data_IF_617468616600
#
_entry.id   IF_617468616600
#
_cell.length_a   1.000
_cell.length_b   1.000
_cell.length_c   1.000
_cell.angle_alpha   90.00
_cell.angle_beta   90.00
_cell.angle_gamma   90.00
#
_symmetry.space_group_name_H-M   'P 1'
#
loop_
_entity.id
_entity.type
_entity.pdbx_description
1 polymer ?
#
# COMPACT_ATOMS: atom_id res chain seq x y z
N UNK A 1 -0.89 6.76 12.64
CA UNK A 1 -1.73 6.43 13.41
C UNK A 1 -1.69 5.29 14.29
N UNK A 2 -1.27 4.73 15.52
CA UNK A 2 -0.67 3.68 15.58
C UNK A 2 -1.52 2.39 15.74
N UNK A 3 -1.63 1.36 14.75
CA UNK A 3 -2.32 0.51 14.67
C UNK A 3 -1.82 -0.68 15.59
N UNK A 4 -1.70 -0.53 16.90
CA UNK A 4 -1.82 -2.03 17.25
C UNK A 4 -2.07 -3.44 16.99
N UNK A 5 -0.44 -3.54 17.61
CA UNK A 5 -0.16 -5.41 18.37
C UNK A 5 0.23 -4.96 19.16
N UNK A 6 -0.01 -5.10 20.25
CA UNK A 6 0.23 -5.32 22.25
C UNK A 6 0.37 -7.14 21.94
N UNK A 7 2.36 -7.19 21.69
CA UNK A 7 2.78 -8.21 22.45
C UNK A 7 3.76 -7.47 22.50
N UNK A 8 4.04 -7.34 23.82
CA UNK A 8 5.17 -7.56 24.44
C UNK A 8 6.31 -8.63 24.59
N UNK A 9 7.65 -8.96 23.67
CA UNK A 9 8.50 -9.77 24.58
C UNK A 9 9.64 -9.71 23.20
N UNK A 10 10.58 -9.02 24.15
CA UNK A 10 12.10 -8.73 23.47
C UNK A 10 12.35 -9.72 23.01
N UNK A 11 13.11 -10.16 21.80
CA UNK A 11 14.31 -10.73 20.94
C UNK A 11 14.21 -11.40 19.81
N UNK A 12 13.25 -11.56 19.08
CA UNK A 12 12.91 -11.83 17.87
C UNK A 12 12.00 -11.00 17.01
N UNK A 13 12.63 -11.33 15.48
CA UNK A 13 11.81 -10.93 14.68
C UNK A 13 12.39 -9.23 13.89
N UNK A 14 14.34 -9.61 13.76
CA UNK A 14 14.29 -8.95 12.06
C UNK A 14 13.28 -9.33 11.18
N UNK A 15 13.00 -9.06 10.44
CA UNK A 15 11.48 -9.44 9.87
C UNK A 15 10.11 -9.34 10.00
N UNK A 16 9.52 -8.22 10.25
CA UNK A 16 8.18 -8.06 9.01
C UNK A 16 7.80 -6.39 8.86
N UNK A 17 7.99 -6.28 7.84
CA UNK A 17 8.07 -4.64 7.17
C UNK A 17 9.30 -4.33 5.99
N UNK A 18 9.05 -4.89 4.96
CA UNK A 18 10.10 -4.49 3.85
C UNK A 18 10.43 -2.64 4.31
N UNK A 19 11.92 -2.45 4.74
CA UNK A 19 12.40 -0.92 5.61
C UNK A 19 11.54 -0.25 4.50
N UNK A 20 10.58 0.55 4.86
CA UNK A 20 9.82 1.42 3.92
C UNK A 20 10.76 2.81 3.86
N UNK A 21 11.49 2.86 2.67
CA UNK A 21 12.72 3.87 3.03
C UNK A 21 11.74 5.37 2.85
N UNK A 22 11.81 5.87 3.48
CA UNK A 22 11.55 7.34 3.67
C UNK A 22 12.44 8.12 3.50
N UNK A 23 12.75 8.74 2.21
CA UNK A 23 13.84 9.40 2.33
C UNK A 23 13.78 10.97 1.87
N UNK A 24 14.36 11.95 2.55
CA UNK A 24 14.51 13.56 2.90
C UNK A 24 15.34 13.31 2.13
N UNK A 25 15.71 13.62 0.69
CA UNK A 25 16.82 14.64 -0.18
C UNK A 25 16.27 14.27 -1.53
N UNK A 26 15.44 14.93 -2.35
CA UNK A 26 15.09 14.54 -3.59
C UNK A 26 14.02 13.57 -3.91
N UNK A 27 12.92 13.51 -4.26
CA UNK A 27 12.22 13.01 -4.59
C UNK A 27 12.31 12.27 -6.08
N UNK A 28 12.86 10.88 -5.56
CA UNK A 28 12.78 10.30 -7.58
C UNK A 28 11.53 10.57 -8.49
N UNK A 29 11.75 10.51 -9.75
CA UNK A 29 10.69 11.57 -10.61
C UNK A 29 9.62 10.08 -10.19
N UNK A 30 9.33 8.80 -9.83
CA UNK A 30 8.43 7.71 -9.67
C UNK A 30 8.06 7.92 -8.26
N UNK A 31 8.80 8.68 -7.23
CA UNK A 31 8.43 9.05 -5.73
C UNK A 31 7.35 9.29 -5.73
N UNK A 32 5.90 9.44 -5.18
CA UNK A 32 5.17 10.21 -4.26
C UNK A 32 5.48 11.71 -3.23
N UNK A 33 5.21 12.77 -2.99
CA UNK A 33 5.51 13.46 -1.93
C UNK A 33 4.60 13.80 -1.30
N UNK A 34 5.21 13.52 -0.22
CA UNK A 34 3.54 13.85 0.81
C UNK A 34 3.72 15.33 1.25
N UNK A 35 2.30 15.53 1.30
CA UNK A 35 2.20 17.54 2.34
C UNK A 35 3.22 17.80 2.62
N UNK A 36 3.83 17.61 3.66
CA UNK A 36 5.08 17.39 4.94
C UNK A 36 6.76 17.42 4.10
N UNK A 37 6.83 17.20 3.00
CA UNK A 37 7.84 17.28 1.90
C UNK A 37 8.51 16.05 1.73
N UNK A 38 8.08 14.88 2.51
CA UNK A 38 8.72 13.63 2.67
C UNK A 38 8.18 12.76 1.19
N UNK A 39 9.34 12.26 0.93
CA UNK A 39 9.04 11.03 -0.46
C UNK A 39 8.76 9.52 -0.34
N UNK A 40 7.83 9.27 -0.57
CA UNK A 40 7.80 7.70 -0.37
C UNK A 40 7.39 7.56 -1.75
N UNK A 41 7.09 5.78 -1.61
CA UNK A 41 7.26 4.91 -3.17
C UNK A 41 5.87 5.46 -3.79
N UNK A 42 5.85 5.82 -5.01
CA UNK A 42 4.62 6.11 -5.65
C UNK A 42 3.58 4.69 -5.29
N UNK A 43 3.88 3.79 -5.12
CA UNK A 43 3.48 2.38 -5.10
C UNK A 43 2.74 2.77 -4.12
N UNK A 44 3.09 3.46 -2.82
CA UNK A 44 2.19 3.65 -1.77
C UNK A 44 1.31 4.34 -1.50
N UNK A 45 1.08 5.08 -2.26
CA UNK A 45 0.48 6.40 -2.83
C UNK A 45 -1.57 5.32 -2.79
N UNK A 46 -2.10 5.87 -1.79
CA UNK A 46 -3.46 4.96 -1.97
C UNK A 46 -3.33 3.26 -1.35
N UNK A 47 -2.74 3.09 -0.40
CA UNK A 47 -2.02 1.51 -0.69
C UNK A 47 -2.76 0.97 0.64
N UNK A 48 -3.93 2.03 1.42
CA UNK A 48 -4.26 1.70 2.51
C UNK A 48 -3.83 2.07 3.67
N UNK A 49 -2.06 2.19 3.58
CA UNK A 49 -1.56 2.41 5.01
C UNK A 49 -1.11 3.85 4.89
N UNK A 50 -0.87 4.25 6.45
CA UNK A 50 -0.32 5.78 6.34
C UNK A 50 1.29 4.82 6.12
N UNK A 51 1.33 5.82 4.63
CA UNK A 51 3.18 6.32 5.05
C UNK A 51 3.59 7.04 4.77
N UNK A 52 2.87 8.41 4.41
CA UNK A 52 2.90 9.69 4.97
C UNK A 52 2.83 9.99 6.32
N UNK A 53 3.62 10.74 6.93
CA UNK A 53 3.40 10.72 8.49
C UNK A 53 2.46 12.08 9.03
N UNK A 54 1.48 12.87 7.84
CA UNK A 54 0.55 13.25 7.85
C UNK A 54 -0.67 12.43 7.59
N UNK A 55 -0.61 11.43 6.69
CA UNK A 55 -1.52 10.55 6.15
C UNK A 55 -2.25 11.44 5.08
N UNK A 56 -1.16 11.97 4.06
CA UNK A 56 -1.56 12.42 2.91
C UNK A 56 -1.13 12.15 1.55
N UNK A 57 -0.69 10.55 1.69
CA UNK A 57 -0.64 9.15 0.68
C UNK A 57 -2.49 8.78 0.65
N UNK A 58 -2.98 8.33 1.39
CA UNK A 58 -4.20 7.90 2.14
C UNK A 58 -5.40 9.40 1.69
N UNK A 59 -4.86 10.58 1.68
CA UNK A 59 -5.93 11.48 0.97
C UNK A 59 -6.24 11.63 -0.10
N UNK A 60 -7.63 11.69 -0.31
CA UNK A 60 -8.20 12.08 -1.78
C UNK A 60 -7.79 11.34 -2.59
N UNK A 61 -8.13 9.76 -2.81
CA UNK A 61 -7.64 8.37 -3.08
C UNK A 61 -9.03 8.50 -4.01
N UNK A 62 -8.65 8.02 -5.35
CA UNK A 62 -9.70 7.98 -6.33
C UNK A 62 -10.71 6.78 -5.91
N UNK A 63 -11.65 7.20 -6.11
CA UNK A 63 -13.24 5.86 -5.57
C UNK A 63 -13.09 5.10 -6.99
N UNK A 64 -13.01 5.55 -8.20
CA UNK A 64 -12.66 4.67 -9.31
C UNK A 64 -11.45 4.37 -9.70
N UNK A 65 -11.13 3.76 -8.71
CA UNK A 65 -9.32 2.98 -8.75
C UNK A 65 -8.21 3.43 -9.78
N UNK A 66 -8.81 4.89 -10.32
CA UNK A 66 -7.42 5.63 -11.07
C UNK A 66 -6.70 5.63 -10.62
N UNK A 67 -6.14 5.41 -9.30
CA UNK A 67 -4.53 5.58 -8.30
C UNK A 67 -3.58 4.93 -9.59
N UNK A 68 -2.45 5.52 -9.12
CA UNK A 68 -1.14 4.62 -9.79
C UNK A 68 -1.21 2.96 -8.95
N UNK A 69 -1.27 2.01 -9.20
CA UNK A 69 -1.25 0.83 -8.97
C UNK A 69 -2.70 0.24 -8.00
N UNK A 70 -3.17 0.81 -8.58
CA UNK A 70 -4.81 -0.02 -7.68
C UNK A 70 -5.08 -0.82 -9.06
N UNK A 71 -5.79 -1.69 -8.17
CA UNK A 71 -6.80 -2.92 -9.38
C UNK A 71 -8.19 -3.04 -8.93
N UNK A 72 -9.21 -2.76 -9.90
CA UNK A 72 -10.43 -2.80 -9.56
C UNK A 72 -10.94 -4.23 -9.74
N UNK A 73 -11.48 -4.94 -8.77
CA UNK A 73 -12.41 -5.80 -8.40
C UNK A 73 -13.90 -5.74 -8.97
N UNK A 74 -14.56 -6.97 -10.06
CA UNK A 74 -15.61 -7.13 -10.33
C UNK A 74 -16.68 -6.37 -9.65
N UNK A 75 -16.29 -6.93 -8.32
CA UNK A 75 -17.59 -5.59 -7.06
C UNK A 75 -17.36 -4.26 -7.36
N UNK A 76 -16.27 -3.78 -7.86
CA UNK A 76 -16.07 -2.17 -8.03
C UNK A 76 -15.50 -1.52 -6.79
N UNK A 77 -15.00 -2.79 -5.93
CA UNK A 77 -14.01 -2.46 -4.76
C UNK A 77 -12.73 -1.96 -5.34
N UNK A 78 -11.66 -1.29 -4.89
CA UNK A 78 -10.60 -0.89 -5.20
C UNK A 78 -9.33 -1.58 -4.60
N UNK A 79 -8.61 -2.55 -4.40
CA UNK A 79 -7.61 -2.74 -3.51
C UNK A 79 -5.88 -2.49 -4.13
N UNK A 80 -4.92 -2.51 -3.80
CA UNK A 80 -3.81 -2.29 -3.96
C UNK A 80 -3.14 -3.28 -5.27
N UNK A 81 -2.36 -3.10 -6.25
CA UNK A 81 -1.93 -3.94 -7.41
C UNK A 81 -1.26 -5.03 -6.83
N UNK A 82 -0.37 -4.75 -5.64
CA UNK A 82 0.03 -5.54 -5.15
C UNK A 82 -0.64 -7.13 -4.53
N UNK A 83 -1.81 -6.80 -4.08
CA UNK A 83 -3.16 -7.92 -3.75
C UNK A 83 -3.24 -8.49 -5.06
N UNK A 84 -3.29 -8.34 -5.67
CA UNK A 84 -3.59 -9.31 -7.52
C UNK A 84 -2.76 -10.02 -7.02
N UNK A 85 -3.33 -11.62 -7.28
CA UNK A 85 -2.53 -13.04 -7.54
C UNK A 85 -1.38 -13.36 -6.37
N UNK A 86 -1.89 -13.10 -5.06
CA UNK A 86 -1.01 -13.01 -4.05
C UNK A 86 -1.51 -13.94 -3.07
N UNK A 87 -2.70 -15.15 -3.41
CA UNK A 87 -2.95 -16.10 -2.63
C UNK A 87 -4.02 -15.83 -1.95
N UNK A 88 -4.32 -14.17 -1.35
CA UNK A 88 -5.74 -14.25 -0.74
C UNK A 88 -6.83 -13.53 -1.19
N UNK A 89 -7.68 -13.46 -0.55
CA UNK A 89 -9.33 -12.98 -1.99
C UNK A 89 -9.53 -11.23 -0.60
N UNK A 90 -8.63 -10.60 -1.37
CA UNK A 90 -9.44 -9.33 -1.19
C UNK A 90 -10.00 -8.49 -1.78
N UNK A 91 -10.43 -9.02 -2.76
CA UNK A 91 -11.47 -7.79 -3.38
C UNK A 91 -13.25 -8.58 -2.61
N UNK A 92 -12.71 -9.46 -1.80
CA UNK A 92 -14.09 -10.30 -1.03
C UNK A 92 -14.50 -11.20 -2.11
N UNK A 93 -14.70 -11.16 -3.47
CA UNK A 93 -15.30 -11.92 -4.63
C UNK A 93 -14.21 -12.50 -5.09
N UNK A 94 -12.81 -12.56 -4.82
CA UNK A 94 -11.88 -13.25 -5.50
C UNK A 94 -11.49 -13.01 -7.43
N UNK A 95 -12.05 -11.64 -7.02
CA UNK A 95 -11.40 -11.43 -8.43
C UNK A 95 -10.41 -10.84 -9.05
N UNK A 96 -9.67 -10.68 -8.05
CA UNK A 96 -8.11 -10.40 -7.49
C UNK A 96 -7.29 -11.60 -8.32
N UNK A 97 -7.77 -12.84 -7.78
CA UNK A 97 -7.26 -14.66 -7.51
C UNK A 97 -7.58 -15.15 -9.38
N UNK A 98 -8.69 -14.75 -9.90
CA UNK A 98 -9.23 -15.19 -10.60
C UNK A 98 -8.51 -15.32 -12.10
N UNK A 99 -7.50 -14.83 -11.89
CA UNK A 99 -6.54 -14.58 -13.29
C UNK A 99 -5.45 -14.22 -13.25
N UNK A 100 -4.75 -15.09 -12.64
CA UNK A 100 -3.50 -15.25 -12.38
C UNK A 100 -2.12 -16.47 -12.96
N UNK A 101 -1.35 -15.75 -13.95
CA UNK A 101 -0.28 -16.14 -14.30
C UNK A 101 0.02 -18.02 -13.75
N UNK A 102 -0.04 -19.18 -14.34
CA UNK A 102 0.53 -20.24 -13.24
C UNK A 102 1.69 -20.21 -13.61
N UNK A 103 2.53 -20.01 -12.31
CA UNK A 103 3.88 -19.86 -11.98
C UNK A 103 4.30 -21.43 -12.31
#
# INVERSE_FOLDING_TARGET
MFFRVCVLSLLVFVVVSAEKKQRQALCLSNDFKCTNGMCIDATWKCDAEEDCSDGADEAGCPTDCSGPNMFKCANTKCIPAQYKCDNDDDCGDKTDEANCPAG
#
